data_IF_885670116830
#
_entry.id   IF_885670116830
#
_cell.length_a   1.000
_cell.length_b   1.000
_cell.length_c   1.000
_cell.angle_alpha   90.00
_cell.angle_beta   90.00
_cell.angle_gamma   90.00
#
_symmetry.space_group_name_H-M   'P 1'
#
loop_
_entity.id
_entity.type
_entity.pdbx_description
1 polymer ?
#
# COMPACT_ATOMS: atom_id res chain seq x y z
N UNK A 1 24.70 2.85 -12.82
CA UNK A 1 24.00 2.89 -13.57
C UNK A 1 22.86 2.73 -12.69
N UNK A 2 23.15 2.32 -11.37
CA UNK A 2 22.03 2.17 -10.41
C UNK A 2 22.95 2.29 -9.01
N UNK A 3 22.25 3.34 -7.96
CA UNK A 3 23.10 2.62 -6.93
C UNK A 3 21.94 2.16 -6.23
N UNK A 4 22.77 1.28 -5.61
CA UNK A 4 22.02 -0.01 -4.52
C UNK A 4 20.35 -0.10 -4.10
N UNK A 5 20.00 -1.24 -4.49
CA UNK A 5 18.65 -1.30 -4.54
C UNK A 5 17.62 -0.82 -5.18
N UNK A 6 16.91 -1.39 -6.42
CA UNK A 6 16.99 -1.01 -7.19
C UNK A 6 14.98 -0.49 -7.15
N UNK A 7 14.47 -0.80 -6.18
CA UNK A 7 12.95 -0.92 -5.99
C UNK A 7 12.56 -0.17 -4.66
N UNK A 8 12.11 0.70 -4.35
CA UNK A 8 11.57 1.62 -3.49
C UNK A 8 10.28 1.83 -2.95
N UNK A 9 9.24 1.46 -2.26
CA UNK A 9 7.98 2.07 -2.21
C UNK A 9 7.58 3.03 -1.83
N UNK A 10 6.71 3.92 -2.49
CA UNK A 10 6.24 5.28 -2.30
C UNK A 10 4.46 4.74 -2.23
N UNK A 11 4.26 5.10 -1.28
CA UNK A 11 2.58 5.91 -1.10
C UNK A 11 1.84 4.14 -1.34
N UNK A 12 2.47 3.47 -1.06
CA UNK A 12 2.03 1.88 -0.92
C UNK A 12 2.35 0.94 -2.39
N UNK A 13 3.09 1.87 -2.98
CA UNK A 13 3.23 1.56 -4.42
C UNK A 13 4.91 0.85 -5.33
N UNK A 14 5.26 0.27 -5.76
CA UNK A 14 6.45 0.09 -5.93
C UNK A 14 6.90 0.76 -7.13
N UNK A 15 7.69 1.79 -6.99
CA UNK A 15 8.34 2.25 -8.01
C UNK A 15 10.35 2.36 -8.17
N UNK A 16 10.71 2.77 -9.11
CA UNK A 16 12.28 2.91 -9.61
C UNK A 16 12.49 3.96 -9.43
N UNK A 17 13.52 4.64 -8.82
CA UNK A 17 14.30 5.92 -8.53
C UNK A 17 14.85 5.56 -10.41
N UNK A 18 14.22 6.88 -10.99
CA UNK A 18 15.12 7.14 -12.55
C UNK A 18 15.82 8.58 -12.44
N UNK A 19 16.84 9.24 -12.88
CA UNK A 19 17.08 10.24 -13.38
C UNK A 19 16.35 10.92 -14.02
N UNK A 20 16.29 12.32 -13.69
CA UNK A 20 15.07 13.35 -14.95
C UNK A 20 15.41 12.54 -16.32
N UNK A 21 16.54 12.69 -16.67
CA UNK A 21 17.66 12.83 -17.77
C UNK A 21 17.18 11.40 -18.51
N UNK A 22 17.08 10.29 -17.76
CA UNK A 22 16.85 9.16 -18.35
C UNK A 22 15.45 8.54 -18.39
N UNK A 23 14.57 9.65 -18.26
CA UNK A 23 12.63 9.30 -17.87
C UNK A 23 12.94 9.18 -19.65
N UNK A 24 13.53 9.50 -20.89
CA UNK A 24 12.67 8.83 -22.25
C UNK A 24 13.29 7.59 -22.26
N UNK A 25 13.63 6.76 -21.51
CA UNK A 25 14.56 5.63 -21.76
C UNK A 25 13.52 4.27 -21.23
N UNK A 26 12.57 5.46 -20.30
CA UNK A 26 12.27 4.12 -19.12
C UNK A 26 10.03 4.63 -19.32
N UNK A 27 9.45 3.12 -19.85
CA UNK A 27 8.12 3.36 -19.95
C UNK A 27 7.42 2.98 -18.51
N UNK A 28 6.95 4.56 -18.29
CA UNK A 28 6.26 4.44 -16.65
C UNK A 28 5.04 5.41 -16.53
N UNK A 29 4.42 5.38 -15.63
CA UNK A 29 4.02 6.13 -15.15
C UNK A 29 4.67 7.01 -13.73
N UNK A 30 4.98 8.08 -13.78
CA UNK A 30 5.59 8.84 -12.60
C UNK A 30 4.44 8.84 -11.26
N UNK A 31 4.92 8.91 -10.16
CA UNK A 31 4.00 8.67 -9.24
C UNK A 31 4.47 10.09 -8.40
N UNK A 32 6.26 10.36 -8.24
CA UNK A 32 7.01 11.46 -7.47
C UNK A 32 8.01 11.76 -8.04
N UNK A 33 8.59 12.42 -7.19
CA UNK A 33 9.62 13.38 -8.16
C UNK A 33 10.73 13.77 -6.91
N UNK A 34 11.83 13.74 -6.28
CA UNK A 34 12.66 14.21 -5.55
C UNK A 34 12.34 16.05 -4.94
N UNK A 35 12.25 16.13 -3.71
CA UNK A 35 12.51 17.82 -3.52
C UNK A 35 13.52 18.71 -4.55
N UNK A 36 14.70 18.02 -5.04
CA UNK A 36 15.65 18.79 -5.96
C UNK A 36 15.00 18.64 -7.59
N UNK A 37 13.89 17.43 -7.72
CA UNK A 37 13.10 17.72 -8.97
C UNK A 37 13.99 16.46 -10.19
N UNK A 38 15.53 15.98 -9.35
CA UNK A 38 16.90 15.13 -10.11
C UNK A 38 16.08 13.51 -10.26
N UNK A 39 15.30 13.65 -9.40
CA UNK A 39 14.93 11.91 -9.40
C UNK A 39 13.61 11.91 -9.61
N UNK A 40 13.19 10.98 -10.04
CA UNK A 40 12.30 10.87 -10.65
C UNK A 40 11.43 9.40 -10.20
N UNK A 41 10.27 9.19 -9.33
CA UNK A 41 10.28 7.69 -9.17
C UNK A 41 9.15 7.40 -10.03
N UNK A 42 9.58 6.35 -10.89
CA UNK A 42 8.63 5.93 -12.05
C UNK A 42 7.83 4.38 -11.72
N UNK A 43 6.75 3.89 -11.89
CA UNK A 43 5.92 2.63 -11.94
C UNK A 43 6.01 2.47 -13.32
N UNK A 44 6.68 0.97 -13.17
CA UNK A 44 6.94 0.51 -14.51
C UNK A 44 5.62 0.02 -15.11
N UNK A 45 4.72 -0.11 -16.40
CA UNK A 45 3.42 -0.38 -16.55
C UNK A 45 3.44 -2.44 -16.67
N UNK A 46 3.97 -3.15 -16.73
CA UNK A 46 4.10 -4.02 -15.87
C UNK A 46 3.63 -4.69 -14.68
N UNK A 47 4.17 -3.44 -14.00
CA UNK A 47 3.75 -3.37 -12.44
C UNK A 47 2.45 -2.97 -11.83
N UNK A 48 2.04 -2.08 -12.74
CA UNK A 48 0.98 -1.30 -12.40
C UNK A 48 -0.30 -1.93 -12.44
N UNK A 49 -0.78 -3.35 -13.21
CA UNK A 49 -1.72 -3.76 -12.36
C UNK A 49 -1.63 -4.78 -11.08
N UNK A 50 0.06 -5.40 -10.96
CA UNK A 50 0.17 -5.68 -9.97
C UNK A 50 0.13 -5.19 -8.54
N UNK A 51 0.84 -3.87 -8.54
CA UNK A 51 0.27 -2.96 -7.56
C UNK A 51 -1.10 -2.65 -7.16
N UNK A 52 -1.98 -2.51 -8.34
CA UNK A 52 -3.69 -1.86 -8.35
C UNK A 52 -4.13 -3.68 -7.17
N UNK A 53 -3.48 -4.66 -8.00
CA UNK A 53 -4.10 -6.26 -7.03
C UNK A 53 -3.53 -6.26 -5.77
N UNK A 54 -2.64 -5.67 -5.10
CA UNK A 54 -1.92 -5.68 -4.12
C UNK A 54 -2.72 -4.60 -2.84
N UNK A 55 -3.15 -3.41 -3.95
CA UNK A 55 -3.61 -2.19 -2.92
C UNK A 55 -5.42 -2.75 -3.12
N UNK A 56 -5.86 -3.33 -3.68
CA UNK A 56 -7.14 -4.30 -3.73
C UNK A 56 -7.17 -4.98 -2.03
N UNK A 57 -5.89 -5.78 -2.43
CA UNK A 57 -6.18 -7.28 -1.53
C UNK A 57 -5.94 -6.44 -0.42
N UNK A 58 -4.53 -5.58 -0.30
CA UNK A 58 -4.83 -4.69 1.16
C UNK A 58 -5.96 -4.16 1.37
N UNK A 59 -6.58 -3.45 0.86
CA UNK A 59 -8.01 -2.81 1.36
C UNK A 59 -8.92 -3.82 1.65
N UNK A 60 -9.07 -5.21 1.14
CA UNK A 60 -10.01 -6.27 1.22
C UNK A 60 -9.45 -6.91 2.50
N UNK A 61 -8.07 -7.01 2.69
CA UNK A 61 -7.76 -7.32 4.39
C UNK A 61 -8.02 -6.30 5.46
N UNK A 62 -8.13 -5.06 5.25
CA UNK A 62 -8.98 -4.39 6.21
C UNK A 62 -9.96 -3.94 6.96
N UNK A 63 -10.83 -4.29 5.53
CA UNK A 63 -12.17 -4.24 5.62
C UNK A 63 -12.50 -5.91 6.44
N UNK A 64 -11.82 -6.88 5.77
CA UNK A 64 -12.10 -8.17 7.20
C UNK A 64 -11.80 -8.04 8.55
N UNK A 65 -10.71 -7.22 8.87
CA UNK A 65 -10.52 -7.33 9.98
C UNK A 65 -11.12 -6.32 10.61
N UNK A 66 -12.37 -5.44 9.81
CA UNK A 66 -13.24 -4.32 10.78
C UNK A 66 -14.39 -4.83 11.32
N UNK A 67 -14.60 -5.92 9.73
CA UNK A 67 -15.46 -7.31 9.72
C UNK A 67 -15.76 -8.08 11.28
N UNK A 68 -14.73 -8.77 11.34
CA UNK A 68 -14.37 -9.68 12.17
C UNK A 68 -14.59 -8.82 13.48
N UNK A 69 -14.27 -8.14 13.82
CA UNK A 69 -13.66 -7.24 15.50
C UNK A 69 -15.29 -6.56 15.32
N UNK A 70 -16.15 -6.55 14.64
CA UNK A 70 -17.32 -6.02 14.44
C UNK A 70 -18.52 -7.11 15.16
N UNK A 71 -18.17 -8.03 14.69
CA UNK A 71 -18.54 -9.61 15.32
C UNK A 71 -17.90 -9.44 16.05
N UNK A 72 -17.41 -10.03 16.51
CA UNK A 72 -16.51 -9.97 17.99
C UNK A 72 -16.96 -9.12 19.37
N UNK A 73 -17.24 -8.40 18.97
CA UNK A 73 -17.77 -7.30 19.90
C UNK A 73 -19.09 -7.03 20.06
N UNK A 74 -19.95 -7.82 18.89
CA UNK A 74 -21.38 -8.04 18.79
C UNK A 74 -21.78 -9.12 20.14
N UNK A 75 -20.69 -10.19 19.79
CA UNK A 75 -20.35 -11.24 20.60
C UNK A 75 -20.03 -11.16 22.29
N UNK A 76 -19.29 -10.38 22.29
CA UNK A 76 -19.00 -9.67 23.73
C UNK A 76 -20.21 -8.92 24.21
N UNK A 77 -20.82 -7.80 23.62
CA UNK A 77 -22.05 -7.61 23.87
C UNK A 77 -23.20 -8.18 24.47
N UNK A 78 -23.59 -9.33 23.78
CA UNK A 78 -24.41 -10.65 23.91
C UNK A 78 -24.13 -11.35 25.15
N UNK A 79 -22.80 -11.34 25.59
CA UNK A 79 -22.59 -11.88 26.87
C UNK A 79 -21.96 -10.65 28.13
N UNK A 80 -22.49 -9.60 27.92
CA UNK A 80 -22.20 -8.43 28.28
C UNK A 80 -23.02 -8.53 30.16
N UNK A 81 -23.71 -8.54 30.13
CA UNK A 81 -24.86 -8.93 31.55
C UNK A 81 -24.45 -10.19 32.17
N UNK A 82 -24.39 -11.25 31.46
CA UNK A 82 -23.71 -12.58 32.41
C UNK A 82 -22.22 -12.21 32.88
N UNK A 83 -21.44 -11.37 31.97
CA UNK A 83 -20.10 -10.74 32.43
C UNK A 83 -20.40 -9.90 33.86
N UNK A 84 -21.53 -8.63 33.84
CA UNK A 84 -21.46 -8.54 34.84
C UNK A 84 -22.14 -8.56 36.11
N UNK A 85 -22.82 -9.80 35.90
CA UNK A 85 -23.77 -10.26 36.75
C UNK A 85 -22.67 -11.40 37.91
N UNK A 86 -21.49 -11.05 37.20
CA UNK A 86 -20.70 -12.79 37.89
C UNK A 86 -19.63 -11.71 38.67
N UNK A 87 -19.81 -10.55 38.98
CA UNK A 87 -18.71 -9.33 39.29
C UNK A 87 -19.82 -9.08 41.30
#
# INVERSE_FOLDING_TARGET
YFQETIITQRNNRYVIPVKQEYRQYFDGLIHDRSATGQTLYIEPMRLVNLNNELQEALIGEEQEVLRIYRELSALVKQHSNDLMDAC
#
